data_IF_803027599493
#
_entry.id   IF_803027599493
#
_cell.length_a   1.000
_cell.length_b   1.000
_cell.length_c   1.000
_cell.angle_alpha   90.00
_cell.angle_beta   90.00
_cell.angle_gamma   90.00
#
_symmetry.space_group_name_H-M   'P 1'
#
loop_
_entity.id
_entity.type
_entity.pdbx_description
1 polymer ?
#
# COMPACT_ATOMS: atom_id res chain seq x y z
N UNK A 1 12.20 -12.34 -10.34
CA UNK A 1 12.69 -11.40 -9.65
C UNK A 1 11.92 -11.09 -8.62
N UNK A 2 12.06 -10.13 -7.62
CA UNK A 2 10.98 -9.58 -6.31
C UNK A 2 10.08 -8.87 -7.11
N UNK A 3 10.98 -7.63 -7.91
CA UNK A 3 9.78 -6.88 -8.76
C UNK A 3 8.88 -7.47 -9.68
N UNK A 4 9.34 -8.26 -10.14
CA UNK A 4 8.27 -9.47 -11.47
C UNK A 4 7.22 -9.48 -10.34
N UNK A 5 7.38 -10.41 -9.47
CA UNK A 5 6.37 -10.81 -7.94
C UNK A 5 5.54 -9.34 -7.59
N UNK A 6 6.20 -9.10 -7.04
CA UNK A 6 5.67 -7.79 -6.36
C UNK A 6 4.58 -7.01 -7.81
N UNK A 7 4.92 -6.60 -8.83
CA UNK A 7 4.20 -6.26 -9.82
C UNK A 7 2.89 -6.88 -10.22
N UNK A 8 3.39 -8.40 -10.77
CA UNK A 8 2.36 -9.39 -10.82
C UNK A 8 0.96 -9.27 -9.31
N UNK A 9 1.85 -9.24 -8.47
CA UNK A 9 0.84 -9.33 -7.13
C UNK A 9 0.07 -7.83 -7.03
N UNK A 10 0.60 -6.74 -7.42
CA UNK A 10 -0.05 -5.87 -7.70
C UNK A 10 -1.33 -5.68 -8.34
N UNK A 11 -0.84 -6.32 -10.04
CA UNK A 11 -1.66 -6.64 -10.75
C UNK A 11 -2.92 -7.88 -9.95
N UNK A 12 -2.72 -8.98 -9.77
CA UNK A 12 -3.93 -9.49 -9.21
C UNK A 12 -4.60 -8.54 -7.99
N UNK A 13 -4.15 -7.78 -7.07
CA UNK A 13 -4.76 -6.94 -6.16
C UNK A 13 -5.28 -5.82 -6.90
N UNK A 14 -5.19 -5.63 -7.65
CA UNK A 14 -5.83 -4.36 -8.84
C UNK A 14 -7.22 -4.87 -9.03
N UNK A 15 -7.34 -6.25 -10.08
CA UNK A 15 -7.81 -7.34 -10.24
C UNK A 15 -9.51 -7.74 -8.89
N UNK A 16 -9.28 -7.98 -7.79
CA UNK A 16 -9.36 -8.21 -6.09
C UNK A 16 -9.93 -6.82 -6.04
N UNK A 17 -9.90 -5.65 -6.01
CA UNK A 17 -10.35 -4.42 -5.94
C UNK A 17 -11.33 -4.01 -6.99
N UNK A 18 -11.34 -4.80 -8.83
CA UNK A 18 -12.53 -4.92 -9.09
C UNK A 18 -14.13 -5.20 -8.97
N UNK A 19 -13.68 -5.86 -8.09
CA UNK A 19 -14.76 -6.98 -7.75
C UNK A 19 -16.42 -6.08 -7.19
N UNK A 20 -17.44 -6.03 -7.56
CA UNK A 20 -18.33 -5.38 -7.16
C UNK A 20 -18.58 -5.09 -5.49
N UNK A 21 -18.87 -6.27 -4.96
CA UNK A 21 -18.18 -6.49 -3.04
C UNK A 21 -17.44 -5.41 -3.04
N UNK A 22 -16.50 -5.08 -3.16
CA UNK A 22 -15.38 -4.04 -3.00
C UNK A 22 -16.01 -2.58 -3.48
N UNK A 23 -16.17 -2.56 -4.72
CA UNK A 23 -16.19 -0.99 -5.31
C UNK A 23 -17.36 -0.60 -4.57
N UNK A 24 -18.39 -1.38 -3.93
CA UNK A 24 -20.11 -0.84 -3.45
C UNK A 24 -19.71 -0.86 -2.47
N UNK A 25 -18.39 -0.84 -1.10
CA UNK A 25 -18.08 -1.36 0.16
C UNK A 25 -17.67 0.12 0.51
N UNK A 26 -17.81 0.53 1.44
CA UNK A 26 -17.03 1.38 2.69
C UNK A 26 -15.64 1.21 3.66
N UNK A 27 -15.61 -0.54 2.98
CA UNK A 27 -14.72 -1.33 4.22
C UNK A 27 -13.50 -1.22 3.37
N UNK A 28 -12.32 -0.52 4.35
CA UNK A 28 -11.09 -0.76 3.93
C UNK A 28 -10.60 -2.00 4.07
N UNK A 29 -11.49 -2.88 5.43
CA UNK A 29 -10.53 -3.93 5.34
C UNK A 29 -11.26 -4.95 4.23
N UNK A 30 -11.99 -5.19 3.15
CA UNK A 30 -12.29 -5.92 2.20
C UNK A 30 -11.14 -5.43 0.94
N UNK A 31 -10.35 -4.53 0.87
CA UNK A 31 -9.04 -4.27 0.18
C UNK A 31 -8.05 -5.49 0.89
N UNK A 32 -8.06 -5.37 2.07
CA UNK A 32 -6.89 -6.09 2.51
C UNK A 32 -6.46 -7.41 2.89
N UNK A 33 -7.96 -7.89 2.89
CA UNK A 33 -8.60 -9.00 3.00
C UNK A 33 -8.66 -10.10 1.68
N UNK A 34 -7.39 -9.91 1.18
CA UNK A 34 -6.69 -10.57 -0.11
C UNK A 34 -5.38 -11.47 0.21
N UNK A 35 -5.38 -12.36 -0.70
CA UNK A 35 -4.20 -12.94 -0.84
C UNK A 35 -3.29 -11.98 -1.17
N UNK A 36 -3.57 -11.15 -2.56
CA UNK A 36 -2.01 -10.01 -3.08
C UNK A 36 -1.80 -9.43 -1.93
N UNK A 37 -2.70 -8.86 -1.30
CA UNK A 37 -2.33 -8.23 0.36
C UNK A 37 -0.81 -8.80 1.03
N UNK A 38 -1.68 -10.01 1.50
CA UNK A 38 -0.70 -10.59 2.11
C UNK A 38 0.66 -11.17 1.89
N UNK A 39 0.21 -11.72 0.32
CA UNK A 39 1.39 -11.85 -0.29
C UNK A 39 2.77 -10.59 -0.65
N UNK A 40 1.80 -9.18 -0.77
CA UNK A 40 3.13 -8.33 -0.94
C UNK A 40 3.30 -7.88 0.37
N UNK A 41 2.52 -7.95 1.62
CA UNK A 41 2.97 -7.97 3.35
C UNK A 41 4.23 -9.15 3.70
N UNK A 42 4.21 -10.52 3.18
CA UNK A 42 5.13 -11.09 3.09
C UNK A 42 6.72 -11.36 2.53
N UNK A 43 6.73 -10.38 1.81
CA UNK A 43 8.13 -9.70 0.94
C UNK A 43 8.49 -9.11 1.65
N UNK A 44 8.18 -8.63 2.94
CA UNK A 44 8.88 -7.54 4.15
C UNK A 44 9.25 -6.50 3.39
N UNK A 45 10.45 -6.11 4.38
CA UNK A 45 11.03 -4.85 4.30
C UNK A 45 11.96 -4.56 2.38
N UNK A 46 12.09 -5.54 2.18
CA UNK A 46 12.59 -5.18 0.61
C UNK A 46 11.58 -4.37 -0.30
N UNK A 47 9.95 -5.00 0.00
CA UNK A 47 9.34 -4.22 -1.11
C UNK A 47 8.32 -3.20 -0.60
N UNK A 48 9.48 -2.20 0.88
CA UNK A 48 8.62 -1.18 1.15
C UNK A 48 9.55 -0.09 -0.36
N UNK A 49 10.70 -0.13 -0.68
CA UNK A 49 10.90 0.68 -2.10
C UNK A 49 9.69 0.67 -3.03
N UNK A 50 9.35 -0.70 -3.25
CA UNK A 50 8.25 -1.02 -4.51
C UNK A 50 6.99 -0.07 -3.81
N UNK A 51 6.77 -0.45 -2.81
CA UNK A 51 5.60 0.18 -2.48
C UNK A 51 5.98 1.81 -2.63
N UNK A 52 6.56 2.43 -2.38
CA UNK A 52 6.90 3.81 -2.47
C UNK A 52 6.60 4.04 -3.66
N UNK A 53 7.30 3.41 -4.97
CA UNK A 53 7.03 3.94 -6.24
C UNK A 53 5.30 3.62 -6.53
N UNK A 54 4.85 3.08 -5.99
CA UNK A 54 2.80 3.23 -6.55
C UNK A 54 2.43 4.46 -5.89
N UNK A 55 3.08 5.42 -5.00
CA UNK A 55 2.61 6.20 -4.61
C UNK A 55 2.66 7.93 -5.40
N UNK A 56 3.40 7.24 -6.73
CA UNK A 56 3.64 8.21 -7.15
C UNK A 56 3.01 7.81 -9.08
N UNK A 57 2.59 6.19 -8.95
CA UNK A 57 1.71 5.29 -9.97
C UNK A 57 0.73 6.59 -10.43
N UNK A 58 0.80 7.32 -11.71
CA UNK A 58 -0.85 8.05 -12.21
C UNK A 58 -1.77 7.03 -12.07
N UNK A 59 -2.84 7.29 -11.34
CA UNK A 59 -4.09 6.63 -11.43
C UNK A 59 -4.90 7.03 -11.87
N UNK A 60 -4.81 8.36 -12.29
CA UNK A 60 -5.85 9.13 -13.66
C UNK A 60 -6.53 8.48 -14.17
N UNK A 61 -7.75 8.06 -14.42
CA UNK A 61 -8.96 7.01 -14.95
C UNK A 61 -8.07 5.07 -14.40
N UNK A 62 -7.74 4.96 -13.46
CA UNK A 62 -7.41 3.56 -13.16
C UNK A 62 -8.29 3.67 -11.76
N UNK A 63 -9.60 3.66 -11.49
CA UNK A 63 -10.14 3.91 -10.10
C UNK A 63 -9.88 2.48 -9.20
N UNK A 64 -9.40 1.38 -9.85
CA UNK A 64 -9.20 0.47 -8.99
C UNK A 64 -7.23 0.74 -7.94
N UNK A 65 -6.63 1.16 -8.99
CA UNK A 65 -5.34 1.42 -8.68
C UNK A 65 -5.31 2.83 -6.99
N UNK A 66 -6.57 3.71 -7.24
CA UNK A 66 -6.67 4.77 -6.90
C UNK A 66 -7.29 3.65 -5.67
N UNK A 67 -8.19 3.25 -5.43
CA UNK A 67 -8.18 2.13 -4.27
C UNK A 67 -6.82 1.58 -3.62
N UNK A 68 -6.48 1.20 -4.52
CA UNK A 68 -5.19 0.26 -3.70
C UNK A 68 -4.33 1.32 -3.04
N UNK A 69 -3.84 2.92 -3.73
CA UNK A 69 -3.28 3.63 -2.99
C UNK A 69 -3.95 4.26 -1.66
N UNK A 70 -5.31 4.75 -1.96
CA UNK A 70 -6.25 4.93 -1.21
C UNK A 70 -6.25 4.36 0.44
N UNK A 71 -6.57 3.28 0.35
CA UNK A 71 -6.92 1.98 1.46
C UNK A 71 -6.27 1.37 1.43
N UNK A 72 -5.14 0.67 0.76
CA UNK A 72 -4.38 -0.76 0.66
C UNK A 72 -2.63 -0.22 1.62
N UNK A 73 -2.09 0.77 0.75
CA UNK A 73 -0.53 0.63 0.84
C UNK A 73 -0.45 1.47 2.42
N UNK A 74 -0.97 1.95 2.83
CA UNK A 74 -0.83 2.21 4.45
C UNK A 74 -1.02 1.26 5.04
N UNK A 75 -1.65 0.16 4.71
CA UNK A 75 -1.86 -1.05 5.75
C UNK A 75 -0.87 -1.85 5.37
N UNK A 76 0.03 -2.02 4.04
CA UNK A 76 1.20 -2.79 3.58
C UNK A 76 1.81 -2.07 4.47
N UNK A 77 2.57 -1.00 4.66
CA UNK A 77 3.89 -0.13 5.17
C UNK A 77 3.52 -0.46 6.68
N UNK A 78 2.53 -0.22 7.12
CA UNK A 78 1.96 -0.74 8.70
C UNK A 78 2.68 -2.07 9.32
N UNK A 79 1.96 -2.95 8.32
CA UNK A 79 2.71 -4.55 8.82
C UNK A 79 3.38 -4.86 8.23
N UNK A 80 4.73 -4.15 7.27
CA UNK A 80 6.06 -4.26 7.08
C UNK A 80 6.99 -3.80 8.39
N UNK A 81 6.15 -2.26 8.24
CA UNK A 81 7.18 -1.55 9.57
C UNK A 81 7.10 -1.93 11.06
N UNK A 82 5.55 -2.22 11.30
CA UNK A 82 5.70 -2.57 12.59
C UNK A 82 5.80 -1.21 13.55
N UNK A 83 6.29 -1.41 14.50
CA UNK A 83 6.33 -0.68 15.56
C UNK A 83 7.15 0.99 15.44
N UNK A 84 7.91 0.68 13.86
CA UNK A 84 8.86 1.73 13.24
C UNK A 84 7.96 2.60 12.79
N UNK A 85 6.93 2.84 12.30
CA UNK A 85 5.50 3.19 11.56
C UNK A 85 4.52 3.83 12.27
N UNK A 86 4.51 4.71 13.08
CA UNK A 86 3.38 5.12 13.87
C UNK A 86 2.46 6.27 12.81
N UNK A 87 1.14 6.59 12.71
CA UNK A 87 0.36 7.61 12.46
C UNK A 87 -0.20 8.21 13.61
N UNK A 88 0.52 9.33 13.50
CA UNK A 88 0.13 10.66 14.76
C UNK A 88 -1.45 10.88 14.93
N UNK A 89 -2.15 10.66 16.36
CA UNK A 89 -3.17 10.85 16.51
C UNK A 89 -4.17 12.47 16.04
N UNK A 90 -3.58 12.88 15.67
CA UNK A 90 -4.07 14.51 15.07
C UNK A 90 -4.16 14.34 13.64
N UNK A 91 -3.95 13.12 12.66
CA UNK A 91 -4.32 13.11 11.30
C UNK A 91 -4.81 11.14 11.27
N UNK A 92 -5.22 10.46 12.68
CA UNK A 92 -5.64 9.63 12.08
C UNK A 92 -7.15 9.85 11.45
N UNK A 93 -8.02 8.85 11.31
CA UNK A 93 -9.10 8.58 10.36
C UNK A 93 -9.01 9.86 9.19
N UNK A 94 -8.08 11.02 8.90
CA UNK A 94 -8.00 11.53 7.70
C UNK A 94 -7.22 10.87 6.56
N UNK A 95 -8.06 10.52 5.77
CA UNK A 95 -7.10 9.16 4.70
C UNK A 95 -6.05 10.45 3.94
N UNK A 96 -5.96 10.98 2.92
CA UNK A 96 -5.37 11.87 2.39
C UNK A 96 -4.32 12.52 3.51
N UNK A 97 -4.40 13.31 4.34
CA UNK A 97 -3.23 13.24 5.30
C UNK A 97 -2.44 11.75 6.28
N UNK A 98 -3.46 11.09 5.90
CA UNK A 98 -2.46 9.66 6.71
C UNK A 98 -1.83 9.13 5.68
N UNK A 99 -2.43 9.34 3.96
CA UNK A 99 -1.26 8.44 2.37
C UNK A 99 0.28 9.85 2.96
N UNK A 100 -0.35 11.50 2.86
CA UNK A 100 1.07 11.61 2.80
C UNK A 100 1.84 11.86 3.70
N UNK A 101 1.49 11.46 5.28
CA UNK A 101 2.38 11.17 5.89
C UNK A 101 3.44 9.80 5.99
N UNK A 102 2.28 8.73 5.15
CA UNK A 102 2.88 7.37 4.90
C UNK A 102 4.04 7.88 4.05
N UNK A 103 4.11 8.65 2.29
CA UNK A 103 4.73 8.55 1.48
C UNK A 103 5.71 9.59 1.75
N UNK A 104 5.30 10.75 3.09
CA UNK A 104 7.02 10.95 3.55
C UNK A 104 7.45 10.34 4.63
N UNK A 105 7.09 9.46 5.33
CA UNK A 105 7.62 8.55 6.15
C UNK A 105 8.89 7.51 5.18
N UNK A 106 8.00 6.90 4.34
CA UNK A 106 8.49 6.31 3.04
C UNK A 106 10.39 7.10 2.66
N UNK A 107 9.70 8.62 2.27
CA UNK A 107 10.76 8.47 1.81
C UNK A 107 11.99 8.98 2.67
N UNK A 108 11.53 9.57 3.71
CA UNK A 108 12.61 9.57 5.33
C UNK A 108 13.24 8.04 5.77
N UNK A 109 12.96 7.27 5.10
CA UNK A 109 13.34 5.58 5.84
C UNK A 109 13.58 4.55 4.78
N UNK A 110 13.62 4.66 3.68
CA UNK A 110 13.92 3.86 2.51
C UNK A 110 15.53 4.06 2.45
N UNK A 111 16.47 4.60 3.10
CA UNK A 111 17.83 4.37 3.50
C UNK A 111 18.09 3.28 4.52
N UNK A 112 17.18 3.03 5.51
CA UNK A 112 17.61 1.57 6.42
C UNK A 112 17.38 0.52 5.55
N UNK A 113 16.42 0.57 4.72
CA UNK A 113 15.56 -0.89 3.96
C UNK A 113 16.42 -1.03 2.41
N UNK A 114 17.17 0.04 1.82
CA UNK A 114 18.34 -0.26 1.02
C UNK A 114 19.25 -0.19 0.92
N UNK A 115 20.01 -1.79 1.33
CA UNK A 115 20.99 -1.91 1.61
C UNK A 115 21.96 -1.75 0.05
N UNK A 116 22.33 -0.97 -0.09
CA UNK A 116 23.31 -0.66 -1.23
C UNK A 116 25.21 -1.18 -0.68
#
# INVERSE_FOLDING_TARGET
>A
MLEDTFNKTIDEWIEHCKKPEIQLSSSIQLVRDCEPYRKIVSMGREALPLVRQLYDRDSSGNFELSVVQGHGLLGVVREIAGDDFQIPQAIRGKVTEMEQYTKSWLDNNMSKYVNI
#
